data_IF_397485849471
#
_entry.id   IF_397485849471
#
_cell.length_a   1.000
_cell.length_b   1.000
_cell.length_c   1.000
_cell.angle_alpha   90.00
_cell.angle_beta   90.00
_cell.angle_gamma   90.00
#
_symmetry.space_group_name_H-M   'P 1'
#
loop_
_entity.id
_entity.type
_entity.pdbx_description
1 polymer ?
#
# COMPACT_ATOMS: atom_id res chain seq x y z
N UNK A 1 25.14 -43.46 33.68
CA UNK A 1 24.94 -42.07 32.82
C UNK A 1 26.76 -42.53 32.11
N UNK A 2 26.31 -42.50 30.93
CA UNK A 2 27.07 -43.14 29.67
C UNK A 2 28.18 -41.84 29.25
N UNK A 3 29.34 -41.96 30.02
CA UNK A 3 30.67 -41.31 30.01
C UNK A 3 31.21 -40.88 28.45
N UNK A 4 30.25 -41.59 27.28
CA UNK A 4 31.36 -41.35 25.45
C UNK A 4 29.80 -40.05 25.21
N UNK A 5 29.20 -39.93 25.34
CA UNK A 5 28.45 -38.63 24.54
C UNK A 5 28.93 -37.62 24.01
N UNK A 6 30.29 -37.24 24.07
CA UNK A 6 30.61 -36.39 23.89
C UNK A 6 31.62 -36.28 22.48
N UNK A 7 31.81 -37.27 22.42
CA UNK A 7 32.62 -38.12 21.39
C UNK A 7 31.42 -38.02 20.08
N UNK A 8 30.64 -39.45 20.25
CA UNK A 8 29.22 -39.35 19.46
C UNK A 8 28.70 -38.34 18.92
N UNK A 9 28.46 -36.97 19.84
CA UNK A 9 28.01 -35.84 19.40
C UNK A 9 28.72 -35.06 18.48
N UNK A 10 30.45 -35.12 18.45
CA UNK A 10 31.38 -34.71 17.74
C UNK A 10 31.59 -34.89 16.40
N UNK A 11 31.17 -36.26 16.70
CA UNK A 11 31.17 -37.59 15.21
C UNK A 11 30.15 -36.70 14.28
N UNK A 12 28.87 -36.82 15.29
CA UNK A 12 27.74 -36.62 14.68
C UNK A 12 27.61 -35.37 13.78
N UNK A 13 28.09 -34.18 14.40
CA UNK A 13 28.19 -32.97 13.75
C UNK A 13 29.05 -32.60 13.03
N UNK A 14 30.36 -33.78 13.12
CA UNK A 14 30.88 -33.72 11.71
C UNK A 14 30.47 -33.86 10.32
N UNK A 15 29.81 -35.35 10.46
CA UNK A 15 28.83 -36.64 9.58
C UNK A 15 27.96 -35.26 9.26
N UNK A 16 27.20 -34.78 10.10
CA UNK A 16 25.49 -33.37 9.23
C UNK A 16 27.09 -32.36 8.31
N UNK A 17 28.10 -31.88 8.75
CA UNK A 17 28.69 -31.00 8.15
C UNK A 17 29.34 -31.53 6.82
N UNK A 18 29.88 -32.63 7.17
CA UNK A 18 30.12 -33.15 5.90
C UNK A 18 29.59 -33.53 4.86
N UNK A 19 27.79 -33.75 5.08
CA UNK A 19 26.73 -34.40 4.15
C UNK A 19 26.40 -32.68 3.85
N UNK A 20 26.37 -31.46 4.57
CA UNK A 20 25.63 -30.05 3.70
C UNK A 20 27.29 -30.08 2.89
N UNK A 21 28.12 -29.99 3.09
CA UNK A 21 29.21 -29.85 2.14
C UNK A 21 28.97 -30.56 0.92
N UNK A 22 28.81 -32.12 0.98
CA UNK A 22 28.60 -32.86 0.01
C UNK A 22 27.80 -32.20 -1.11
N UNK A 23 26.21 -31.91 0.00
CA UNK A 23 25.32 -31.19 -0.74
C UNK A 23 25.55 -30.17 -1.54
N UNK A 24 25.98 -29.22 -0.91
CA UNK A 24 26.61 -28.03 -1.73
C UNK A 24 27.26 -28.19 -3.27
N UNK A 25 28.49 -28.70 -2.96
CA UNK A 25 29.26 -29.81 -3.77
C UNK A 25 28.35 -30.16 -4.89
N UNK A 26 27.66 -31.22 -4.97
CA UNK A 26 26.52 -31.42 -5.77
C UNK A 26 25.89 -30.10 -6.58
N UNK A 27 25.31 -29.92 -5.77
CA UNK A 27 24.55 -28.32 -6.30
C UNK A 27 25.65 -27.13 -7.05
N UNK A 28 26.69 -26.82 -6.62
CA UNK A 28 27.34 -26.08 -7.17
C UNK A 28 27.48 -27.01 -8.71
N UNK A 29 27.96 -28.17 -8.71
CA UNK A 29 28.89 -28.70 -9.67
C UNK A 29 27.59 -28.65 -10.91
N UNK A 30 26.16 -28.76 -10.56
CA UNK A 30 25.10 -29.04 -11.23
C UNK A 30 24.73 -27.37 -11.95
N UNK A 31 24.89 -26.32 -11.23
CA UNK A 31 25.31 -24.86 -11.59
C UNK A 31 26.13 -24.51 -12.60
N UNK A 32 27.30 -25.09 -12.35
CA UNK A 32 28.22 -25.06 -13.40
C UNK A 32 27.79 -25.41 -14.66
N UNK A 33 27.12 -26.73 -14.51
CA UNK A 33 26.59 -27.37 -15.60
C UNK A 33 25.32 -26.88 -16.71
N UNK A 34 24.81 -26.12 -15.33
CA UNK A 34 23.51 -25.62 -16.69
C UNK A 34 24.40 -23.87 -17.03
N UNK A 35 24.84 -23.12 -16.37
CA UNK A 35 25.61 -22.45 -16.89
C UNK A 35 26.43 -22.32 -18.46
N UNK A 36 26.95 -23.73 -18.48
CA UNK A 36 27.67 -24.20 -19.53
C UNK A 36 26.91 -23.90 -20.80
N UNK A 37 25.17 -25.14 -20.28
CA UNK A 37 24.62 -24.78 -21.22
C UNK A 37 23.66 -24.02 -21.99
N UNK A 38 24.28 -23.31 -23.51
CA UNK A 38 23.28 -22.24 -23.87
C UNK A 38 21.94 -22.47 -23.89
N UNK A 39 21.33 -23.52 -23.67
CA UNK A 39 19.70 -23.92 -23.80
C UNK A 39 18.85 -24.40 -22.64
N UNK A 40 19.76 -24.38 -21.47
CA UNK A 40 19.36 -24.30 -20.19
C UNK A 40 18.95 -22.64 -19.77
N UNK A 41 20.68 -21.87 -20.31
CA UNK A 41 20.69 -20.72 -19.46
C UNK A 41 19.36 -19.97 -20.74
N UNK A 42 19.18 -20.25 -21.53
CA UNK A 42 18.08 -19.78 -22.53
C UNK A 42 16.76 -19.55 -22.02
N UNK A 43 16.35 -20.56 -21.62
CA UNK A 43 15.56 -21.16 -20.94
C UNK A 43 14.70 -20.61 -19.53
N UNK A 44 15.86 -21.03 -18.84
CA UNK A 44 16.13 -19.95 -17.44
C UNK A 44 15.55 -18.18 -17.95
N UNK A 45 16.13 -17.48 -18.92
CA UNK A 45 15.94 -16.18 -19.40
C UNK A 45 14.28 -16.30 -19.85
N UNK A 46 14.16 -17.15 -20.94
CA UNK A 46 12.69 -17.08 -20.68
C UNK A 46 11.89 -17.44 -19.93
N UNK A 47 12.17 -18.16 -19.40
CA UNK A 47 10.65 -18.39 -17.57
C UNK A 47 11.12 -17.36 -16.89
N UNK A 48 12.15 -16.10 -16.59
CA UNK A 48 12.53 -15.24 -16.47
C UNK A 48 11.39 -14.25 -16.72
N UNK A 49 11.49 -13.66 -18.26
CA UNK A 49 11.00 -13.07 -18.88
C UNK A 49 9.03 -13.12 -18.73
N UNK A 50 8.46 -14.39 -18.61
CA UNK A 50 7.38 -15.01 -18.71
C UNK A 50 6.81 -14.22 -17.18
N UNK A 51 7.49 -14.06 -15.95
CA UNK A 51 7.35 -14.22 -14.58
C UNK A 51 7.70 -12.40 -14.66
N UNK A 52 8.21 -11.70 -15.01
CA UNK A 52 8.05 -10.28 -15.56
C UNK A 52 7.37 -9.81 -16.07
N UNK A 53 6.52 -10.50 -17.11
CA UNK A 53 5.33 -10.08 -17.45
C UNK A 53 4.05 -10.28 -16.84
N UNK A 54 4.08 -11.36 -16.22
CA UNK A 54 2.89 -11.66 -15.08
C UNK A 54 2.95 -10.47 -14.16
N UNK A 55 3.92 -10.67 -13.49
CA UNK A 55 4.04 -9.24 -12.46
C UNK A 55 3.84 -7.94 -12.95
N UNK A 56 4.17 -7.21 -14.25
CA UNK A 56 3.95 -6.12 -14.72
C UNK A 56 3.28 -5.86 -15.30
N UNK A 57 2.74 -6.77 -16.23
CA UNK A 57 1.38 -6.38 -17.07
C UNK A 57 0.00 -7.31 -17.46
N UNK A 58 0.30 -8.10 -16.24
CA UNK A 58 -1.31 -8.24 -15.83
C UNK A 58 -1.76 -7.91 -14.57
N UNK A 59 -3.21 -7.51 -14.66
CA UNK A 59 -3.93 -7.09 -13.57
C UNK A 59 -4.38 -8.46 -12.34
N UNK A 60 -5.00 -9.26 -12.46
CA UNK A 60 -5.80 -10.75 -12.06
C UNK A 60 -4.85 -11.31 -11.58
N UNK A 61 -3.99 -11.66 -12.03
CA UNK A 61 -2.69 -12.77 -11.81
C UNK A 61 -1.77 -12.03 -11.17
N UNK A 62 -1.27 -11.37 -11.20
CA UNK A 62 -0.26 -10.25 -10.83
C UNK A 62 -0.05 -9.89 -9.41
N UNK A 63 0.48 -10.79 -8.66
CA UNK A 63 0.55 -10.05 -7.34
C UNK A 63 1.41 -9.02 -6.95
N UNK A 64 1.75 -8.92 -7.41
CA UNK A 64 2.68 -7.08 -7.72
C UNK A 64 1.26 -6.08 -7.53
N UNK A 65 0.16 -6.11 -8.89
CA UNK A 65 -0.24 -5.21 -8.84
C UNK A 65 -1.70 -5.30 -7.65
N UNK A 66 -1.95 -7.03 -7.03
CA UNK A 66 -3.24 -7.40 -6.48
C UNK A 66 -2.30 -6.51 -5.56
N UNK A 67 -1.42 -6.36 -4.82
CA UNK A 67 -0.80 -5.42 -3.47
C UNK A 67 -1.07 -4.06 -3.47
N UNK A 68 -0.93 -3.61 -4.54
CA UNK A 68 -0.84 -2.19 -4.76
C UNK A 68 -2.45 -2.07 -4.57
N UNK A 69 -3.21 -2.84 -5.39
CA UNK A 69 -4.85 -2.48 -5.35
C UNK A 69 -5.07 -2.76 -3.78
N UNK A 70 -4.72 -3.94 -3.23
CA UNK A 70 -5.07 -3.70 -1.58
C UNK A 70 -4.31 -2.70 -0.59
N UNK A 71 -3.37 -1.91 -0.98
CA UNK A 71 -2.85 -1.09 -0.39
C UNK A 71 -3.72 0.85 -0.85
N UNK A 72 -4.36 0.69 -1.51
CA UNK A 72 -4.93 1.49 -2.14
C UNK A 72 -6.50 1.50 -1.38
N UNK A 73 -6.89 0.22 -1.47
CA UNK A 73 -8.44 0.17 -1.34
C UNK A 73 -8.33 0.02 -0.10
N UNK A 74 -7.53 -0.08 0.69
CA UNK A 74 -7.40 -0.54 2.37
C UNK A 74 -7.24 1.10 3.07
N UNK A 75 -6.59 2.11 2.21
CA UNK A 75 -6.25 2.97 2.86
C UNK A 75 -7.35 4.36 2.48
N UNK A 76 -8.25 3.85 1.50
CA UNK A 76 -9.71 4.21 1.11
C UNK A 76 -10.71 4.09 2.17
N UNK A 77 -11.04 2.37 2.29
CA UNK A 77 -11.58 2.18 3.36
C UNK A 77 -11.66 2.41 4.90
N UNK A 78 -10.07 2.80 4.78
CA UNK A 78 -9.73 3.15 6.42
C UNK A 78 -10.90 4.68 6.38
N UNK A 79 -10.48 5.90 5.90
CA UNK A 79 -11.26 7.14 5.48
C UNK A 79 -12.82 6.70 5.54
N UNK A 80 -13.38 5.95 4.56
CA UNK A 80 -14.77 5.43 4.45
C UNK A 80 -15.19 5.15 5.76
N UNK A 81 -14.54 4.37 6.96
CA UNK A 81 -14.64 3.94 8.10
C UNK A 81 -14.76 4.79 9.20
N UNK A 82 -13.62 5.65 9.20
CA UNK A 82 -13.28 6.79 10.31
C UNK A 82 -13.60 7.70 9.90
N UNK A 83 -14.12 8.37 8.98
CA UNK A 83 -13.84 9.56 8.46
C UNK A 83 -15.27 10.35 8.71
N UNK A 84 -16.00 9.87 9.14
CA UNK A 84 -17.15 10.90 10.03
C UNK A 84 -17.17 11.31 11.51
N UNK A 85 -16.20 10.54 11.79
CA UNK A 85 -15.86 10.74 13.28
C UNK A 85 -14.65 11.74 13.39
N UNK A 86 -13.69 11.44 12.24
CA UNK A 86 -12.74 13.26 12.40
C UNK A 86 -13.26 14.39 12.66
N UNK A 87 -12.57 15.19 13.82
CA UNK A 87 -13.31 16.47 13.91
C UNK A 87 -12.61 17.43 13.17
N UNK A 88 -13.18 18.56 12.21
CA UNK A 88 -11.97 19.53 11.54
C UNK A 88 -12.65 20.89 11.86
N UNK A 89 -12.29 21.61 11.46
CA UNK A 89 -12.29 23.03 12.03
C UNK A 89 -11.48 24.24 11.46
N UNK A 90 -11.59 25.54 12.14
CA UNK A 90 -10.76 26.69 11.73
C UNK A 90 -9.86 26.88 12.68
N UNK A 91 -9.79 25.78 13.69
CA UNK A 91 -8.45 26.05 14.62
C UNK A 91 -7.99 27.30 15.35
N UNK A 92 -8.82 28.70 15.26
CA UNK A 92 -8.48 29.59 15.93
C UNK A 92 -8.70 29.34 17.53
N UNK A 93 -8.77 28.80 17.85
CA UNK A 93 -9.09 29.09 19.26
C UNK A 93 -10.15 29.75 19.76
N UNK A 94 -10.72 30.35 19.26
CA UNK A 94 -12.04 31.48 19.56
C UNK A 94 -13.07 30.81 20.30
N UNK A 95 -13.70 30.01 20.28
CA UNK A 95 -15.08 29.12 20.70
C UNK A 95 -15.97 29.15 19.97
N UNK A 96 -16.00 30.19 18.80
CA UNK A 96 -17.03 30.38 17.94
C UNK A 96 -16.03 31.05 16.66
N UNK A 97 -16.75 31.07 15.31
CA UNK A 97 -15.85 31.62 13.95
C UNK A 97 -16.89 31.98 12.87
N UNK A 98 -16.67 32.41 11.86
CA UNK A 98 -17.51 33.05 10.77
C UNK A 98 -18.09 32.06 10.27
N UNK A 99 -18.00 30.66 10.40
CA UNK A 99 -18.99 29.53 9.76
C UNK A 99 -17.78 28.63 9.94
N UNK A 100 -18.74 27.94 9.06
CA UNK A 100 -18.08 26.16 8.71
C UNK A 100 -17.50 25.87 6.87
N UNK A 101 -16.75 24.85 6.48
CA UNK A 101 -16.68 24.29 5.26
C UNK A 101 -16.88 22.52 5.52
N UNK A 102 -18.03 22.87 3.84
CA UNK A 102 -18.66 21.47 3.48
C UNK A 102 -17.66 20.77 2.49
N UNK A 103 -17.40 19.47 2.75
CA UNK A 103 -16.53 18.94 1.62
C UNK A 103 -17.09 17.26 1.62
N UNK A 104 -17.98 17.43 -0.26
CA UNK A 104 -19.09 17.35 -0.95
C UNK A 104 -18.38 15.61 -1.19
N UNK A 105 -19.26 14.63 -1.19
CA UNK A 105 -18.30 13.16 -1.72
C UNK A 105 -17.50 12.71 -1.08
N UNK A 106 -17.89 12.77 0.84
CA UNK A 106 -16.85 12.64 1.59
C UNK A 106 -17.35 11.27 2.80
N UNK A 107 -17.02 10.77 3.33
CA UNK A 107 -17.69 9.75 4.14
C UNK A 107 -18.70 10.09 5.43
N UNK A 108 -19.70 11.33 5.65
CA UNK A 108 -20.42 11.61 6.54
C UNK A 108 -20.96 10.94 7.40
N UNK A 109 -21.33 11.46 8.33
CA UNK A 109 -22.32 10.20 9.44
C UNK A 109 -24.00 10.58 8.48
N UNK A 110 -24.30 9.31 8.14
CA UNK A 110 -25.86 9.90 7.34
C UNK A 110 -25.81 10.18 6.10
N UNK A 111 -24.96 10.75 5.84
CA UNK A 111 -24.75 12.09 4.18
C UNK A 111 -23.13 11.72 3.52
N UNK A 112 -22.92 12.24 2.26
CA UNK A 112 -21.91 12.14 1.72
C UNK A 112 -21.42 13.49 1.66
N UNK A 113 -21.13 14.26 2.75
CA UNK A 113 -20.61 15.80 3.41
C UNK A 113 -20.24 15.61 4.17
N UNK A 114 -18.80 15.75 4.66
CA UNK A 114 -18.10 16.07 6.06
C UNK A 114 -17.72 17.71 5.98
N UNK A 115 -18.70 18.56 7.31
CA UNK A 115 -18.80 19.68 7.84
C UNK A 115 -17.48 19.96 8.66
N UNK A 116 -16.43 20.54 8.40
CA UNK A 116 -15.95 21.24 9.21
C UNK A 116 -16.19 22.61 10.07
N UNK A 117 -16.28 22.20 11.06
CA UNK A 117 -17.28 23.39 12.02
C UNK A 117 -17.14 23.58 13.26
N UNK A 118 -15.46 23.38 13.69
CA UNK A 118 -14.79 22.97 14.94
C UNK A 118 -14.31 24.19 15.17
N UNK A 119 -14.06 25.06 16.30
CA UNK A 119 -13.17 25.84 16.62
C UNK A 119 -12.18 26.10 17.48
N UNK A 120 -11.88 25.02 18.32
CA UNK A 120 -11.36 25.11 19.29
C UNK A 120 -10.06 24.90 18.23
N UNK A 121 -8.73 24.52 19.39
CA UNK A 121 -7.23 24.55 18.66
C UNK A 121 -6.73 23.44 17.28
N UNK A 122 -6.61 24.21 16.26
CA UNK A 122 -6.30 22.29 15.77
C UNK A 122 -4.67 22.15 16.01
N UNK A 123 -4.65 20.78 15.55
CA UNK A 123 -2.86 20.46 15.49
C UNK A 123 -3.35 18.71 16.24
N UNK A 124 -2.08 18.22 16.68
CA UNK A 124 -2.34 16.77 17.53
C UNK A 124 -2.76 16.76 18.46
N UNK A 125 -3.41 15.40 18.83
CA UNK A 125 -4.33 15.40 19.82
C UNK A 125 -5.84 16.61 20.12
N UNK A 126 -5.94 17.26 18.53
CA UNK A 126 -7.23 18.40 18.90
C UNK A 126 -7.77 17.82 17.04
N UNK A 127 -8.75 18.52 16.95
CA UNK A 127 -9.58 19.43 15.62
C UNK A 127 -7.99 18.99 14.75
N UNK A 128 -8.90 18.46 13.21
CA UNK A 128 -7.47 18.95 11.88
C UNK A 128 -7.97 20.21 11.45
N UNK A 129 -7.23 20.89 10.79
CA UNK A 129 -6.75 22.28 10.74
C UNK A 129 -7.86 22.09 9.04
N UNK A 130 -8.68 23.07 8.63
CA UNK A 130 -9.48 22.97 7.04
C UNK A 130 -8.50 22.60 6.07
N UNK A 131 -6.93 23.17 5.93
CA UNK A 131 -5.70 23.33 4.90
C UNK A 131 -5.62 21.96 5.09
N UNK A 132 -5.39 21.00 6.19
CA UNK A 132 -5.06 19.50 5.94
C UNK A 132 -6.19 18.91 5.59
N UNK A 133 -7.54 18.89 5.95
CA UNK A 133 -8.46 18.42 5.48
C UNK A 133 -8.64 18.50 4.19
N UNK A 134 -8.61 19.80 3.20
CA UNK A 134 -8.36 20.11 2.19
C UNK A 134 -7.55 19.31 1.52
N UNK A 135 -6.35 18.57 2.24
CA UNK A 135 -4.71 17.80 1.62
C UNK A 135 -5.75 16.26 1.69
N UNK A 136 -5.88 16.18 2.90
CA UNK A 136 -6.53 14.39 2.84
C UNK A 136 -7.84 14.53 1.69
N UNK A 137 -8.78 15.70 1.84
CA UNK A 137 -9.95 15.43 0.79
C UNK A 137 -9.67 15.55 -0.88
N UNK A 138 -8.69 16.27 -1.06
CA UNK A 138 -7.70 16.12 -2.42
C UNK A 138 -7.81 14.60 -2.84
N UNK A 139 -6.27 14.08 -1.61
CA UNK A 139 -6.14 12.69 -2.56
C UNK A 139 -7.25 11.77 -2.24
N UNK A 140 -7.89 11.61 -1.31
CA UNK A 140 -9.01 10.81 -1.42
C UNK A 140 -10.03 10.81 -2.61
N UNK A 141 -10.05 12.14 -3.11
CA UNK A 141 -10.90 12.04 -4.35
C UNK A 141 -10.36 11.93 -5.26
N UNK A 142 -8.80 12.03 -5.53
CA UNK A 142 -8.20 11.65 -6.68
C UNK A 142 -8.29 9.82 -6.60
N UNK A 143 -7.69 9.45 -5.39
CA UNK A 143 -7.86 7.89 -5.59
C UNK A 143 -9.36 7.29 -5.98
N UNK A 144 -10.08 7.69 -5.15
CA UNK A 144 -11.50 7.14 -5.15
C UNK A 144 -11.74 7.22 -6.78
N UNK A 145 -11.48 8.77 -7.39
CA UNK A 145 -12.33 8.89 -8.49
C UNK A 145 -11.78 7.98 -9.67
N UNK A 146 -10.07 7.80 -9.37
CA UNK A 146 -9.33 7.28 -10.13
C UNK A 146 -9.89 5.83 -10.26
N UNK A 147 -9.67 4.87 -8.84
CA UNK A 147 -9.96 3.96 -9.11
C UNK A 147 -11.37 3.28 -9.46
N UNK A 148 -12.24 4.53 -9.28
CA UNK A 148 -13.98 3.77 -9.80
C UNK A 148 -13.80 4.41 -11.55
N UNK A 149 -12.82 4.87 -11.95
CA UNK A 149 -13.31 5.76 -13.06
C UNK A 149 -12.68 4.46 -13.99
N UNK A 150 -11.87 3.78 -13.81
CA UNK A 150 -10.60 2.80 -14.57
C UNK A 150 -11.07 1.43 -13.56
N UNK A 151 -11.92 1.01 -12.77
CA UNK A 151 -12.56 -0.19 -12.26
C UNK A 151 -10.88 -0.41 -11.90
N UNK A 152 -10.17 -0.06 -11.03
CA UNK A 152 -8.88 -0.26 -11.05
C UNK A 152 -8.00 0.86 -11.29
N UNK A 153 -6.57 0.69 -11.34
CA UNK A 153 -5.46 0.75 -11.79
C UNK A 153 -4.70 0.78 -13.21
N UNK A 154 -3.75 1.10 -13.72
CA UNK A 154 -3.26 0.80 -15.35
C UNK A 154 -1.87 -0.94 -14.52
N UNK A 155 -2.00 -1.54 -15.30
CA UNK A 155 -0.74 -2.57 -14.75
C UNK A 155 0.57 -1.86 -14.93
N UNK A 156 1.05 -2.56 -14.13
CA UNK A 156 2.83 -1.41 -13.64
C UNK A 156 3.55 -1.52 -14.93
N UNK A 157 3.48 -2.36 -15.93
CA UNK A 157 4.55 -2.30 -16.79
C UNK A 157 4.88 -0.97 -18.07
N UNK A 158 3.91 -0.52 -18.21
CA UNK A 158 2.98 0.62 -19.20
C UNK A 158 3.16 1.77 -18.64
N UNK A 159 2.76 2.66 -19.88
CA UNK A 159 2.38 3.90 -19.50
C UNK A 159 1.20 4.30 -18.44
N UNK A 160 1.28 5.22 -17.64
CA UNK A 160 0.05 5.17 -16.75
C UNK A 160 -1.15 5.89 -17.83
N UNK A 161 -1.84 5.91 -17.36
CA UNK A 161 -3.51 6.49 -17.81
C UNK A 161 -3.97 7.90 -17.14
N UNK A 162 -4.24 9.24 -17.20
CA UNK A 162 -4.52 10.13 -17.00
C UNK A 162 -5.90 10.08 -16.47
N UNK A 163 -6.32 10.78 -15.14
CA UNK A 163 -8.01 11.21 -14.88
C UNK A 163 -7.90 12.59 -14.38
N UNK A 164 -9.43 12.74 -15.06
CA UNK A 164 -10.09 14.25 -14.48
C UNK A 164 -10.46 13.79 -13.20
N UNK A 165 -9.91 14.86 -12.17
CA UNK A 165 -10.71 14.52 -10.80
C UNK A 165 -11.50 16.12 -10.81
N UNK A 166 -12.57 15.77 -10.63
CA UNK A 166 -13.62 17.21 -9.92
C UNK A 166 -13.88 16.85 -8.32
N UNK A 167 -13.76 17.95 -7.50
CA UNK A 167 -14.63 17.95 -5.93
C UNK A 167 -15.12 19.27 -6.24
N UNK A 168 -15.27 19.36 -4.90
CA UNK A 168 -16.51 20.61 -4.67
C UNK A 168 -15.86 20.56 -2.81
N UNK A 169 -16.14 22.13 -2.86
CA UNK A 169 -16.40 22.29 -1.12
C UNK A 169 -17.11 23.35 -0.92
N UNK A 170 -17.83 23.64 -0.03
CA UNK A 170 -18.28 25.25 0.23
C UNK A 170 -18.26 25.45 1.72
N UNK A 171 -18.06 26.79 1.48
CA UNK A 171 -17.57 27.78 2.72
C UNK A 171 -19.14 28.67 3.13
N UNK A 172 -19.64 28.37 4.55
CA UNK A 172 -20.56 28.58 4.57
C UNK A 172 -20.99 29.65 6.05
N UNK A 173 -20.97 30.82 5.78
CA UNK A 173 -20.81 31.92 6.88
C UNK A 173 -22.05 31.53 7.74
N UNK A 174 -21.92 32.11 8.95
CA UNK A 174 -23.06 31.95 9.78
C UNK A 174 -23.52 33.61 10.04
N UNK A 175 -24.80 33.94 10.19
CA UNK A 175 -25.41 35.00 9.43
C UNK A 175 -25.45 35.52 11.47
N UNK A 176 -24.58 36.82 11.49
CA UNK A 176 -24.21 37.05 12.51
C UNK A 176 -26.07 38.21 13.23
#
# INVERSE_FOLDING_TARGET
MVKNTKGIQDLSDRYENLNNLLTRYSTLNTLIKLSADPSAVSGAINNLNAGATGLLKEKTNSPAYQAVSLALNAAVGLWNTIGYAVMCGNGNGTGGGPGSVIFNNEPGQGSTQITCNRYEATGLGKSMSIDEFKKLNEAYQIIQQALKKQSGFPELGGQGTSVNVEYKYECKQSST
#
